data_IF_625999414195
#
_entry.id   IF_625999414195
#
_cell.length_a   1.000
_cell.length_b   1.000
_cell.length_c   1.000
_cell.angle_alpha   90.00
_cell.angle_beta   90.00
_cell.angle_gamma   90.00
#
_symmetry.space_group_name_H-M   'P 1'
#
loop_
_entity.id
_entity.type
_entity.pdbx_description
1 polymer ?
#
# COMPACT_ATOMS: atom_id res chain seq x y z
N UNK A 1 -2.38 -16.62 7.71
CA UNK A 1 -2.10 -17.29 6.78
C UNK A 1 -0.61 -17.75 6.51
N UNK A 2 -0.36 -19.32 5.69
CA UNK A 2 0.99 -19.53 5.19
C UNK A 2 1.96 -18.42 4.28
N UNK A 3 2.93 -18.33 4.53
CA UNK A 3 4.20 -17.30 4.12
C UNK A 3 4.37 -18.21 2.86
N UNK A 4 4.41 -17.84 1.35
CA UNK A 4 4.24 -18.49 0.31
C UNK A 4 4.22 -17.41 -0.98
N UNK A 5 5.00 -17.67 -2.03
CA UNK A 5 5.57 -16.85 -3.08
C UNK A 5 4.22 -17.18 -3.87
N UNK A 6 3.76 -16.31 -4.86
CA UNK A 6 2.87 -16.49 -5.87
C UNK A 6 3.62 -16.64 -6.94
N UNK A 7 3.03 -17.46 -7.59
CA UNK A 7 3.17 -17.68 -9.13
C UNK A 7 2.46 -16.51 -10.37
N UNK A 8 2.83 -16.37 -11.28
CA UNK A 8 2.32 -15.25 -12.35
C UNK A 8 0.31 -15.19 -12.43
N UNK A 9 0.25 -16.67 -12.86
CA UNK A 9 -1.45 -16.99 -12.82
C UNK A 9 -1.69 -16.35 -11.59
N UNK A 10 -1.26 -16.94 -9.92
CA UNK A 10 -1.92 -16.78 -9.09
C UNK A 10 -2.18 -15.44 -8.31
N UNK A 11 -1.09 -14.22 -9.20
CA UNK A 11 -0.77 -12.66 -8.77
C UNK A 11 -1.79 -12.15 -9.15
N UNK A 12 -2.30 -12.66 -10.32
CA UNK A 12 -3.38 -11.98 -11.54
C UNK A 12 -4.59 -12.49 -10.75
N UNK A 13 -4.71 -13.30 -10.05
CA UNK A 13 -6.16 -13.97 -10.07
C UNK A 13 -6.09 -13.31 -8.38
N UNK A 14 -5.19 -13.32 -7.87
CA UNK A 14 -4.85 -11.86 -6.64
C UNK A 14 -5.22 -10.59 -6.18
N UNK A 15 -4.69 -10.19 -7.27
CA UNK A 15 -5.38 -8.68 -8.10
C UNK A 15 -6.79 -8.62 -8.55
N UNK A 16 -7.57 -9.95 -9.57
CA UNK A 16 -8.67 -9.63 -9.72
C UNK A 16 -9.60 -9.59 -8.88
N UNK A 17 -9.09 -10.55 -8.06
CA UNK A 17 -10.51 -10.77 -6.30
C UNK A 17 -10.06 -9.42 -6.04
N UNK A 18 -9.24 -8.80 -6.02
CA UNK A 18 -8.91 -7.16 -4.65
C UNK A 18 -9.37 -5.93 -5.21
N UNK A 19 -9.54 -6.39 -6.89
CA UNK A 19 -10.16 -5.15 -7.93
C UNK A 19 -11.65 -5.44 -7.66
N UNK A 20 -12.28 -6.65 -7.14
CA UNK A 20 -13.15 -6.70 -7.76
C UNK A 20 -14.39 -5.81 -6.78
N UNK A 21 -15.18 -4.94 -7.38
CA UNK A 21 -16.10 -4.24 -6.42
C UNK A 21 -17.16 -4.68 -5.65
N UNK A 22 -16.92 -4.17 -4.35
CA UNK A 22 -18.02 -4.92 -3.50
C UNK A 22 -16.74 -6.02 -2.20
N UNK A 23 -15.60 -6.40 -2.75
CA UNK A 23 -14.52 -7.19 -2.23
C UNK A 23 -13.78 -6.31 -1.59
N UNK A 24 -13.65 -5.33 -0.18
CA UNK A 24 -12.88 -5.59 0.60
C UNK A 24 -12.08 -6.16 0.90
N UNK A 25 -10.87 -5.97 2.05
CA UNK A 25 -9.68 -6.82 2.41
C UNK A 25 -10.58 -7.77 3.45
N UNK A 26 -10.72 -7.06 4.19
CA UNK A 26 -12.01 -8.48 5.35
C UNK A 26 -12.79 -9.74 3.66
N UNK A 27 -13.51 -8.92 3.78
CA UNK A 27 -14.19 -10.44 2.25
C UNK A 27 -13.10 -10.79 2.00
N UNK A 28 -12.16 -10.33 1.12
CA UNK A 28 -11.08 -10.80 0.81
C UNK A 28 -10.40 -12.25 1.04
N UNK A 29 -10.10 -11.84 2.27
CA UNK A 29 -9.18 -12.99 3.28
C UNK A 29 -10.71 -14.01 4.00
N UNK A 30 -11.49 -13.77 4.55
CA UNK A 30 -12.72 -14.60 4.37
C UNK A 30 -13.50 -15.72 3.14
N UNK A 31 -13.18 -15.15 2.27
CA UNK A 31 -13.49 -16.15 0.87
C UNK A 31 -12.41 -16.20 0.57
N UNK A 32 -11.08 -16.34 0.97
CA UNK A 32 -10.09 -17.60 0.69
C UNK A 32 -9.66 -18.33 1.63
N UNK A 33 -10.31 -17.62 2.99
CA UNK A 33 -10.40 -18.89 3.93
C UNK A 33 -11.51 -20.15 3.63
N UNK A 34 -12.37 -19.97 3.18
CA UNK A 34 -13.53 -20.68 2.85
C UNK A 34 -13.64 -21.30 1.56
N UNK A 35 -12.55 -20.71 0.50
CA UNK A 35 -12.08 -21.61 -1.08
C UNK A 35 -11.19 -22.07 -1.40
N UNK A 36 -10.59 -21.64 -0.20
CA UNK A 36 -8.58 -21.97 -0.30
C UNK A 36 -8.04 -21.26 -1.17
N UNK A 37 -8.31 -20.73 -2.10
CA UNK A 37 -7.61 -20.03 -3.80
C UNK A 37 -8.28 -18.88 -3.99
N UNK A 38 -7.92 -17.72 -4.54
CA UNK A 38 -8.18 -16.51 -5.07
C UNK A 38 -9.13 -17.21 -6.56
N UNK A 39 -8.82 -17.88 -7.60
CA UNK A 39 -9.16 -18.96 -8.49
C UNK A 39 -10.30 -19.32 -8.14
N UNK A 40 -10.56 -19.99 -7.12
CA UNK A 40 -11.89 -20.73 -6.31
C UNK A 40 -12.68 -19.96 -6.59
N UNK A 41 -12.49 -18.87 -5.64
CA UNK A 41 -13.66 -17.58 -5.55
C UNK A 41 -13.85 -16.83 -6.51
N UNK A 42 -12.89 -16.43 -7.63
CA UNK A 42 -13.37 -15.93 -8.80
C UNK A 42 -14.18 -16.79 -9.94
N UNK A 43 -14.74 -18.33 -9.88
CA UNK A 43 -14.71 -19.29 -10.31
C UNK A 43 -16.76 -19.12 -9.78
N UNK A 44 -16.71 -19.15 -8.60
CA UNK A 44 -17.98 -18.92 -8.01
C UNK A 44 -18.44 -17.29 -7.96
N UNK A 45 -18.18 -16.67 -7.96
CA UNK A 45 -18.17 -15.47 -7.87
C UNK A 45 -19.58 -15.00 -8.49
N UNK A 46 -19.87 -15.43 -9.17
CA UNK A 46 -21.62 -15.23 -10.47
C UNK A 46 -22.55 -15.91 -9.34
N UNK A 47 -22.52 -16.92 -8.40
CA UNK A 47 -23.23 -17.50 -7.39
C UNK A 47 -23.48 -16.58 -5.97
N UNK A 48 -22.65 -16.46 -5.27
CA UNK A 48 -21.90 -15.27 -4.50
C UNK A 48 -23.18 -13.94 -4.77
N UNK A 49 -22.91 -13.36 -5.58
CA UNK A 49 -24.11 -12.08 -6.38
C UNK A 49 -24.93 -12.56 -5.77
N UNK A 50 -25.34 -13.53 -6.62
CA UNK A 50 -26.83 -13.85 -6.55
C UNK A 50 -27.40 -14.09 -5.42
N UNK A 51 -26.43 -14.92 -3.78
CA UNK A 51 -26.74 -15.20 -2.55
C UNK A 51 -26.93 -13.93 -1.61
N UNK A 52 -26.19 -13.17 -2.27
CA UNK A 52 -25.99 -12.08 -1.34
C UNK A 52 -27.00 -10.77 -1.41
N UNK A 53 -28.18 -11.31 -2.34
CA UNK A 53 -29.50 -10.56 -2.70
C UNK A 53 -29.09 -8.95 -3.39
N UNK A 54 -27.74 -8.92 -4.26
CA UNK A 54 -27.19 -8.36 -5.01
C UNK A 54 -28.39 -7.60 -6.24
N UNK A 55 -28.94 -6.38 -6.41
CA UNK A 55 -29.08 -5.63 -7.40
C UNK A 55 -28.02 -5.76 -8.49
N UNK A 56 -26.92 -5.69 -8.00
CA UNK A 56 -25.87 -5.09 -9.06
C UNK A 56 -24.85 -6.75 -8.96
N UNK A 57 -24.67 -7.18 -10.31
CA UNK A 57 -23.60 -8.18 -10.58
C UNK A 57 -22.43 -7.88 -10.09
N UNK A 58 -21.66 -8.89 -8.79
CA UNK A 58 -20.72 -8.29 -8.55
C UNK A 58 -19.46 -9.45 -9.36
N UNK A 59 -19.09 -8.57 -10.70
CA UNK A 59 -17.92 -8.97 -11.78
C UNK A 59 -16.79 -8.63 -11.53
N UNK A 60 -15.96 -9.33 -11.72
CA UNK A 60 -14.50 -9.24 -11.29
C UNK A 60 -13.82 -9.01 -12.51
N UNK A 61 -12.73 -8.28 -12.45
CA UNK A 61 -11.87 -7.35 -14.00
C UNK A 61 -11.87 -8.54 -14.97
N UNK A 62 -11.59 -8.50 -16.03
CA UNK A 62 -11.23 -9.28 -16.81
C UNK A 62 -9.59 -9.26 -16.86
N UNK A 63 -9.03 -10.88 -17.05
CA UNK A 63 -8.08 -10.83 -17.02
C UNK A 63 -6.74 -10.79 -17.65
N UNK A 64 -7.61 -9.77 -19.16
CA UNK A 64 -6.26 -9.12 -19.44
C UNK A 64 -6.31 -7.75 -18.93
N UNK A 65 -6.91 -7.15 -18.45
CA UNK A 65 -6.83 -5.82 -17.98
C UNK A 65 -6.10 -5.98 -16.56
N UNK A 66 -6.10 -7.01 -15.51
CA UNK A 66 -5.32 -7.23 -14.50
C UNK A 66 -3.65 -6.74 -15.44
N UNK A 67 -3.37 -8.24 -16.19
CA UNK A 67 -2.26 -8.58 -17.09
C UNK A 67 -1.60 -7.43 -16.79
N UNK A 68 -2.64 -6.15 -18.40
CA UNK A 68 -1.56 -4.97 -18.42
C UNK A 68 -1.77 -3.98 -17.29
N UNK A 69 -2.17 -4.09 -16.02
CA UNK A 69 -1.79 -3.73 -15.14
C UNK A 69 -0.34 -4.50 -14.65
N UNK A 70 -0.70 -5.12 -14.66
CA UNK A 70 1.05 -5.74 -14.20
C UNK A 70 2.22 -5.64 -14.66
N UNK A 71 1.53 -5.74 -16.27
CA UNK A 71 2.73 -5.18 -17.49
C UNK A 71 3.20 -3.59 -16.84
N UNK A 72 1.75 -2.77 -16.66
CA UNK A 72 2.40 -1.36 -16.88
C UNK A 72 2.71 -1.20 -15.20
N UNK A 73 2.77 -1.49 -14.65
CA UNK A 73 3.29 -1.37 -13.28
C UNK A 73 4.54 -1.71 -13.11
N UNK A 74 5.06 -3.22 -13.83
CA UNK A 74 6.37 -3.34 -13.98
C UNK A 74 7.21 -2.29 -14.75
N UNK A 75 7.02 -2.03 -15.92
CA UNK A 75 7.17 -0.87 -16.47
C UNK A 75 7.96 0.42 -15.83
N UNK A 76 7.14 0.66 -14.93
CA UNK A 76 7.51 1.95 -14.05
C UNK A 76 8.81 1.37 -12.66
N UNK A 77 9.14 0.10 -13.00
CA UNK A 77 10.09 -0.11 -11.95
C UNK A 77 9.64 -0.55 -10.59
N UNK A 78 7.90 -0.65 -10.61
CA UNK A 78 7.14 -1.35 -9.29
C UNK A 78 7.06 -2.55 -9.53
N UNK A 79 6.08 -3.56 -8.78
CA UNK A 79 5.86 -4.22 -8.64
C UNK A 79 5.06 -4.98 -7.54
N UNK A 80 3.86 -5.74 -7.74
CA UNK A 80 2.76 -6.24 -6.89
C UNK A 80 2.92 -7.43 -5.79
N UNK A 81 3.17 -6.87 -4.87
CA UNK A 81 3.21 -7.86 -3.76
C UNK A 81 2.02 -8.37 -3.14
N UNK A 82 1.74 -9.56 -2.64
CA UNK A 82 1.10 -10.07 -1.90
C UNK A 82 1.26 -10.28 -0.46
N UNK A 83 -0.22 -9.80 0.18
CA UNK A 83 0.15 -10.53 1.75
C UNK A 83 0.49 -11.62 2.06
N UNK A 84 0.65 -12.73 1.01
CA UNK A 84 0.81 -14.18 1.40
C UNK A 84 2.62 -14.45 1.49
N UNK A 85 2.76 -13.32 1.06
CA UNK A 85 4.63 -13.44 0.40
C UNK A 85 5.37 -13.40 1.40
N UNK A 86 6.97 -13.85 1.41
CA UNK A 86 7.92 -13.56 2.45
C UNK A 86 8.16 -12.01 2.72
N UNK A 87 8.15 -11.27 1.89
CA UNK A 87 8.75 -9.87 1.73
C UNK A 87 7.90 -8.79 2.28
N UNK A 88 6.28 -9.28 2.36
CA UNK A 88 5.05 -8.29 2.82
C UNK A 88 5.24 -8.14 4.59
N UNK A 89 5.45 -7.10 4.71
CA UNK A 89 5.42 -6.67 6.09
C UNK A 89 4.70 -7.48 7.09
N UNK A 90 4.83 -8.06 7.82
CA UNK A 90 4.67 -8.69 9.40
C UNK A 90 4.00 -8.01 9.65
N UNK A 91 4.20 -6.80 10.44
CA UNK A 91 3.38 -5.50 10.82
C UNK A 91 2.06 -5.68 10.13
N UNK A 92 2.35 -4.86 9.16
CA UNK A 92 0.93 -4.97 8.06
C UNK A 92 0.05 -5.79 7.87
N UNK A 93 0.76 -7.24 7.95
CA UNK A 93 -0.31 -8.25 7.42
C UNK A 93 -1.31 -8.55 8.88
N UNK A 94 -0.89 -7.95 10.46
CA UNK A 94 -1.15 -7.89 11.67
C UNK A 94 -2.30 -7.28 11.56
N UNK A 95 -2.94 -6.12 10.93
CA UNK A 95 -3.60 -5.50 10.98
C UNK A 95 -4.75 -6.06 10.54
N UNK A 96 -6.18 -5.45 11.11
CA UNK A 96 -7.49 -6.35 11.02
C UNK A 96 -7.84 -6.59 9.47
N UNK A 97 -7.69 -5.63 8.64
CA UNK A 97 -7.93 -5.14 7.11
C UNK A 97 -6.71 -5.27 6.76
N UNK A 98 -5.33 -6.28 6.49
CA UNK A 98 -4.47 -5.88 5.61
C UNK A 98 -4.38 -5.83 4.30
N UNK A 99 -4.32 -4.92 3.57
CA UNK A 99 -4.31 -4.91 1.97
C UNK A 99 -3.81 -6.15 1.45
N UNK A 100 -4.86 -7.06 0.58
CA UNK A 100 -4.25 -8.30 0.01
C UNK A 100 -3.20 -8.36 -1.07
N UNK A 101 -3.33 -6.90 -1.82
CA UNK A 101 -2.12 -6.82 -3.04
C UNK A 101 -1.38 -5.29 -2.50
N UNK A 102 -0.69 -5.23 -2.33
CA UNK A 102 -0.13 -3.83 -2.85
C UNK A 102 0.99 -3.09 -3.75
N UNK A 103 0.83 -2.72 -4.83
CA UNK A 103 1.93 -2.15 -5.28
C UNK A 103 3.08 -1.44 -4.71
N UNK A 104 4.33 -1.65 -4.91
CA UNK A 104 5.66 -1.53 -4.24
C UNK A 104 6.42 -0.86 -5.56
N UNK A 105 7.31 0.29 -5.06
CA UNK A 105 8.31 0.80 -6.12
C UNK A 105 9.58 1.35 -5.12
N UNK A 106 11.16 1.13 -5.30
CA UNK A 106 12.20 1.41 -4.51
C UNK A 106 12.55 0.35 -3.83
N UNK A 107 13.12 0.38 -2.65
CA UNK A 107 13.67 -0.21 -1.87
C UNK A 107 12.95 -1.35 -1.10
N UNK A 108 12.62 -2.50 -1.52
CA UNK A 108 11.03 -3.34 -0.56
C UNK A 108 11.99 -3.87 0.87
N UNK A 109 13.67 -3.74 0.82
CA UNK A 109 13.99 -4.40 2.61
C UNK A 109 13.33 -3.75 3.48
N UNK A 110 13.00 -2.35 3.02
CA UNK A 110 12.87 -1.56 4.35
C UNK A 110 11.32 -1.65 4.44
N UNK A 111 10.61 -2.48 4.15
CA UNK A 111 8.89 -2.89 4.65
C UNK A 111 9.08 -3.96 6.16
N UNK A 112 10.33 -4.82 6.10
CA UNK A 112 10.35 -5.66 7.44
C UNK A 112 11.07 -5.29 8.29
N UNK A 113 11.66 -4.05 7.88
CA UNK A 113 12.43 -2.97 9.45
C UNK A 113 11.87 -2.53 10.70
N UNK A 114 12.33 -2.49 11.88
CA UNK A 114 11.30 -1.93 12.74
C UNK A 114 11.20 -0.24 11.66
N UNK A 115 10.37 0.33 12.31
CA UNK A 115 9.65 1.33 11.90
C UNK A 115 8.66 1.84 12.54
N UNK A 116 8.62 3.67 12.61
CA UNK A 116 7.45 4.26 13.37
C UNK A 116 7.19 5.12 12.24
N UNK A 117 5.36 5.02 12.44
CA UNK A 117 4.59 6.25 11.64
C UNK A 117 5.18 7.59 12.64
N UNK A 118 5.35 8.52 11.37
CA UNK A 118 5.49 10.26 11.82
C UNK A 118 4.36 11.19 10.47
N UNK A 119 3.16 11.41 11.56
CA UNK A 119 1.73 12.02 10.99
C UNK A 119 2.11 13.51 11.22
N UNK A 120 1.13 14.42 10.89
CA UNK A 120 0.76 15.81 11.33
C UNK A 120 0.12 16.99 10.74
N UNK A 121 -0.02 17.68 10.79
CA UNK A 121 -0.51 18.56 9.83
C UNK A 121 -0.19 18.76 8.82
N UNK A 122 -1.07 19.18 7.45
CA UNK A 122 -0.80 19.46 6.13
C UNK A 122 -0.02 21.28 5.98
N UNK A 123 -0.59 22.03 7.25
CA UNK A 123 -0.27 23.07 7.38
C UNK A 123 0.83 23.42 8.63
N UNK A 124 1.75 22.50 8.77
CA UNK A 124 2.58 22.66 10.16
C UNK A 124 3.52 24.48 10.25
N UNK A 125 3.42 24.32 11.49
CA UNK A 125 4.46 25.89 11.60
C UNK A 125 5.43 25.50 11.28
N UNK A 126 6.23 26.24 11.27
CA UNK A 126 8.03 26.03 11.06
C UNK A 126 8.60 25.70 12.06
N UNK A 127 8.13 25.75 13.26
CA UNK A 127 8.30 25.25 14.74
C UNK A 127 8.28 23.88 14.38
N UNK A 128 6.93 23.20 13.80
CA UNK A 128 6.68 21.97 13.81
C UNK A 128 7.64 21.06 12.95
N UNK A 129 7.67 21.76 11.63
CA UNK A 129 8.29 21.10 10.78
C UNK A 129 10.03 21.03 10.92
N UNK A 130 10.51 21.86 11.97
CA UNK A 130 11.41 21.81 12.43
C UNK A 130 11.65 20.65 13.16
N UNK A 131 10.91 20.45 14.09
CA UNK A 131 10.38 19.60 15.07
C UNK A 131 10.39 18.17 14.57
N UNK A 132 9.87 17.93 13.33
CA UNK A 132 9.04 17.17 12.49
C UNK A 132 10.91 16.31 11.63
N UNK A 133 11.58 17.54 11.43
CA UNK A 133 12.73 16.69 10.45
C UNK A 133 13.91 16.59 11.69
N UNK A 134 13.81 16.94 13.10
CA UNK A 134 15.06 16.42 13.85
C UNK A 134 14.54 15.21 14.42
N UNK A 135 13.25 14.83 14.87
CA UNK A 135 12.76 13.70 15.30
C UNK A 135 12.80 12.75 14.37
N UNK A 136 12.67 12.60 12.92
CA UNK A 136 12.84 11.56 11.70
C UNK A 136 14.39 11.59 11.69
N UNK A 137 15.20 12.47 11.58
CA UNK A 137 16.56 12.33 12.04
C UNK A 137 17.50 11.78 12.60
N UNK A 138 16.75 11.88 13.70
CA UNK A 138 17.14 11.32 15.17
C UNK A 138 16.66 9.39 15.49
N UNK A 139 15.47 9.66 14.96
CA UNK A 139 14.79 7.80 14.79
C UNK A 139 15.34 7.31 13.85
N UNK A 140 15.83 7.80 12.72
CA UNK A 140 16.58 7.32 11.25
C UNK A 140 17.92 6.90 11.98
N UNK A 141 18.49 7.74 12.80
CA UNK A 141 20.00 7.29 13.00
C UNK A 141 20.07 6.17 14.24
N UNK A 142 18.85 6.11 15.25
CA UNK A 142 18.83 5.02 15.75
C UNK A 142 18.35 3.77 15.11
N UNK A 143 18.34 3.53 14.18
CA UNK A 143 17.47 1.93 13.03
C UNK A 143 15.87 2.65 12.51
N UNK A 144 15.55 3.19 13.04
CA UNK A 144 14.14 3.03 12.77
C UNK A 144 13.78 3.76 11.20
N UNK A 145 12.89 2.91 10.46
CA UNK A 145 12.51 3.36 9.44
C UNK A 145 10.98 4.48 9.49
N UNK A 146 10.93 5.84 8.90
CA UNK A 146 10.17 6.60 8.90
C UNK A 146 8.98 5.98 8.25
N UNK A 147 8.01 5.87 8.09
CA UNK A 147 6.51 5.60 7.80
C UNK A 147 5.97 6.73 7.66
N UNK A 148 5.52 7.09 6.10
CA UNK A 148 4.36 8.35 6.64
C UNK A 148 3.65 8.47 4.97
N UNK A 149 3.00 9.76 4.69
CA UNK A 149 1.65 9.95 4.46
C UNK A 149 2.22 10.51 2.98
N UNK A 150 3.63 10.92 2.27
CA UNK A 150 3.87 12.03 1.67
C UNK A 150 3.25 13.20 1.48
N UNK A 151 2.02 13.59 2.61
CA UNK A 151 1.25 14.82 2.45
C UNK A 151 2.34 15.99 2.65
N UNK A 152 1.73 17.46 2.54
CA UNK A 152 2.58 18.54 2.61
C UNK A 152 2.71 18.65 4.38
N UNK A 153 3.90 19.27 4.81
CA UNK A 153 3.99 19.50 6.23
C UNK A 153 4.29 18.73 6.76
N UNK A 154 4.55 17.70 7.95
CA UNK A 154 5.20 16.96 8.43
C UNK A 154 5.33 15.90 7.91
N UNK A 155 4.39 15.56 6.97
CA UNK A 155 4.69 13.89 6.38
C UNK A 155 5.91 14.18 5.42
N UNK A 156 6.21 15.21 4.59
CA UNK A 156 7.11 16.19 3.23
C UNK A 156 8.53 16.02 3.91
N UNK A 157 8.50 16.46 5.38
CA UNK A 157 9.43 17.07 6.23
C UNK A 157 10.35 15.59 6.84
N UNK A 158 9.59 14.97 6.97
CA UNK A 158 9.69 13.47 8.17
C UNK A 158 10.58 12.44 6.73
N UNK A 159 10.00 12.56 5.72
CA UNK A 159 10.59 11.60 4.03
C UNK A 159 11.82 12.30 4.12
N UNK A 160 12.21 13.39 3.59
CA UNK A 160 13.29 14.50 3.82
C UNK A 160 14.26 14.23 4.30
N UNK A 161 13.72 14.13 5.34
CA UNK A 161 15.20 14.01 6.62
C UNK A 161 15.89 12.11 6.96
N UNK A 162 14.50 11.50 6.45
CA UNK A 162 15.14 10.35 6.16
C UNK A 162 15.48 9.37 5.53
N UNK A 163 15.79 9.98 4.64
CA UNK A 163 16.30 9.56 3.09
C UNK A 163 17.31 9.04 3.36
N UNK A 164 18.35 9.25 4.12
CA UNK A 164 19.58 8.42 3.97
C UNK A 164 19.58 7.20 5.38
N UNK A 165 18.21 7.48 6.07
CA UNK A 165 18.24 6.28 7.11
C UNK A 165 17.32 4.99 6.48
N UNK A 166 16.78 5.69 5.84
CA UNK A 166 15.58 4.94 5.07
C UNK A 166 14.23 5.14 5.35
N UNK A 167 13.17 5.20 4.42
CA UNK A 167 11.73 5.96 4.81
C UNK A 167 10.86 5.31 3.85
N UNK A 168 9.66 4.80 4.41
CA UNK A 168 8.73 3.99 3.24
C UNK A 168 7.34 5.50 3.32
N UNK A 169 6.83 5.60 1.99
CA UNK A 169 5.59 6.42 1.51
C UNK A 169 4.51 5.48 1.40
N UNK A 170 3.11 5.54 2.11
CA UNK A 170 2.62 4.76 1.65
C UNK A 170 1.32 5.60 0.89
N UNK A 171 1.14 5.94 0.03
CA UNK A 171 -0.07 6.53 -0.65
C UNK A 171 -1.31 6.50 -1.09
N UNK A 172 -2.17 7.47 -1.33
CA UNK A 172 -3.91 6.96 -1.63
C UNK A 172 -4.08 7.00 -3.25
N UNK A 173 -3.41 6.93 -3.84
CA UNK A 173 -3.61 6.78 -5.37
C UNK A 173 -2.97 5.92 -5.85
N UNK A 174 -3.01 5.48 -7.32
CA UNK A 174 -2.16 4.54 -7.62
C UNK A 174 -0.66 4.91 -7.49
N UNK A 175 0.11 4.02 -7.59
CA UNK A 175 2.15 4.23 -7.58
C UNK A 175 2.45 5.19 -8.23
N UNK A 176 1.73 5.12 -9.54
CA UNK A 176 2.06 6.47 -10.68
C UNK A 176 0.92 7.69 -10.13
N UNK A 177 0.45 7.77 -9.29
CA UNK A 177 -0.17 9.06 -9.04
C UNK A 177 0.47 9.80 -8.03
N UNK A 178 0.88 10.86 -8.59
CA UNK A 178 2.13 12.33 -7.49
C UNK A 178 0.69 12.99 -6.81
N UNK A 179 0.82 12.89 -5.29
CA UNK A 179 0.12 13.79 -5.15
C UNK A 179 0.82 14.20 -3.37
N UNK A 180 0.75 15.10 -2.84
CA UNK A 180 0.64 16.47 -3.94
C UNK A 180 1.72 16.67 -4.70
N UNK A 181 1.25 17.46 -6.06
CA UNK A 181 2.03 17.87 -7.26
C UNK A 181 3.49 18.22 -6.53
N UNK A 182 3.42 19.00 -5.76
CA UNK A 182 4.71 19.50 -5.39
C UNK A 182 5.66 18.94 -4.64
N UNK A 183 5.68 17.53 -4.31
CA UNK A 183 6.12 16.20 -3.77
C UNK A 183 6.65 15.60 -5.38
N UNK A 184 6.76 16.35 -6.40
CA UNK A 184 7.53 15.40 -7.41
C UNK A 184 8.80 14.84 -7.03
N UNK A 185 9.54 15.99 -6.86
CA UNK A 185 11.18 15.22 -6.71
C UNK A 185 11.28 14.77 -5.39
N UNK A 186 10.42 14.76 -3.89
CA UNK A 186 10.25 13.93 -3.07
C UNK A 186 10.00 12.35 -3.50
N UNK A 187 9.31 12.10 -4.18
CA UNK A 187 8.48 10.90 -4.66
C UNK A 187 10.29 10.40 -5.49
N UNK A 188 10.44 10.83 -6.38
CA UNK A 188 11.72 10.94 -7.23
C UNK A 188 12.76 9.96 -6.46
N UNK A 189 13.37 10.78 -5.27
CA UNK A 189 14.39 10.32 -4.35
C UNK A 189 13.42 9.20 -3.22
N UNK A 190 12.15 9.02 -3.03
CA UNK A 190 11.73 8.15 -2.54
C UNK A 190 12.01 6.85 -3.45
N UNK A 191 11.47 7.14 -4.76
CA UNK A 191 12.08 5.76 -5.40
C UNK A 191 13.08 5.36 -5.84
N UNK A 192 14.51 5.98 -5.09
CA UNK A 192 15.79 5.98 -5.37
C UNK A 192 16.09 5.52 -4.07
N UNK A 193 15.70 6.29 -3.56
CA UNK A 193 16.40 5.77 -1.75
C UNK A 193 15.62 5.05 -0.63
N UNK A 194 14.47 5.46 -0.87
CA UNK A 194 13.07 4.99 -0.02
C UNK A 194 12.61 3.64 -0.90
N UNK A 195 10.93 3.61 0.01
CA UNK A 195 10.09 2.78 -0.92
C UNK A 195 8.70 3.65 -0.86
N UNK A 196 7.96 3.20 -1.52
CA UNK A 196 6.29 4.03 -1.58
C UNK A 196 5.45 2.60 -2.11
N UNK A 197 4.57 2.36 -1.19
CA UNK A 197 3.23 1.62 -1.20
C UNK A 197 2.50 2.02 -1.95
N UNK A 198 1.36 1.51 -2.18
CA UNK A 198 -0.27 1.91 -2.50
C UNK A 198 -0.68 0.27 -2.62
N UNK A 199 -1.91 0.54 -2.07
CA UNK A 199 -3.19 -0.69 -2.69
C UNK A 199 -3.73 -0.32 -3.27
N UNK A 200 -4.27 0.91 -4.40
CA UNK A 200 -4.80 1.30 -5.06
C UNK A 200 -4.91 1.04 -6.60
N UNK A 201 -5.32 0.55 -7.53
CA UNK A 201 -5.10 0.44 -8.81
C UNK A 201 -3.96 1.43 -9.79
N UNK A 202 -3.50 0.79 -10.67
CA UNK A 202 -2.26 1.84 -11.55
C UNK A 202 -3.38 2.85 -12.16
N UNK A 203 -2.80 4.23 -12.19
CA UNK A 203 -4.04 5.49 -12.92
C UNK A 203 -5.05 5.84 -11.50
N UNK A 204 -5.28 5.40 -10.81
CA UNK A 204 -6.30 5.72 -9.86
C UNK A 204 -5.94 6.91 -8.89
N UNK A 205 -6.83 7.80 -9.42
CA UNK A 205 -6.62 9.31 -9.05
C UNK A 205 -7.22 9.40 -7.51
N UNK A 206 -6.78 9.47 -6.49
CA UNK A 206 -7.12 9.45 -5.34
C UNK A 206 -7.99 10.68 -4.85
N UNK A 207 -9.23 10.26 -4.22
CA UNK A 207 -10.36 10.98 -3.50
C UNK A 207 -10.17 11.43 -2.13
N UNK A 208 -10.91 11.90 -1.43
CA UNK A 208 -10.59 12.79 -0.04
C UNK A 208 -11.24 11.56 0.87
N UNK A 209 -11.64 10.45 0.69
CA UNK A 209 -12.18 9.10 1.14
C UNK A 209 -11.22 8.56 1.26
N UNK A 210 -9.92 8.78 0.57
CA UNK A 210 -9.30 7.03 -0.23
C UNK A 210 -7.95 7.97 1.39
N UNK A 211 -7.56 9.12 1.55
CA UNK A 211 -6.67 9.42 2.55
C UNK A 211 -6.78 8.97 3.99
N UNK A 212 -8.19 8.64 4.91
CA UNK A 212 -8.74 8.03 5.75
C UNK A 212 -7.94 6.17 5.73
N UNK A 213 -8.02 6.02 4.63
CA UNK A 213 -8.01 4.74 4.12
C UNK A 213 -7.08 3.92 4.38
N UNK A 214 -6.08 4.68 3.21
CA UNK A 214 -4.27 4.25 3.33
C UNK A 214 -3.83 4.86 4.43
N UNK A 215 -4.43 5.51 5.66
CA UNK A 215 -3.68 5.98 7.53
C UNK A 215 -3.61 4.47 7.85
N UNK A 216 -4.26 3.32 7.80
CA UNK A 216 -4.32 1.92 8.29
C UNK A 216 -2.82 0.97 8.08
N UNK A 217 -2.15 2.08 6.49
CA UNK A 217 -1.38 1.25 6.18
C UNK A 217 -0.03 1.88 6.66
N UNK A 218 -0.19 3.09 7.24
CA UNK A 218 1.32 3.64 7.46
C UNK A 218 1.30 3.33 8.92
N UNK A 219 -0.28 3.54 9.94
CA UNK A 219 0.36 2.76 10.66
C UNK A 219 0.25 1.43 11.11
N UNK A 220 0.00 0.83 10.09
CA UNK A 220 -0.17 -0.90 9.84
C UNK A 220 1.73 -1.63 10.02
N UNK A 221 2.13 -0.06 8.77
CA UNK A 221 3.59 -0.72 8.70
C UNK A 221 4.71 -0.25 9.56
N UNK A 222 4.14 0.18 11.21
CA UNK A 222 4.99 0.81 12.17
C UNK A 222 4.89 0.31 13.28
N UNK A 223 5.78 0.37 14.46
CA UNK A 223 5.14 -0.41 15.59
C UNK A 223 4.78 0.81 16.66
N UNK A 224 4.90 2.11 15.76
CA UNK A 224 4.32 3.14 16.98
C UNK A 224 3.70 4.45 15.99
N UNK A 225 2.72 5.32 15.89
CA UNK A 225 2.72 6.29 15.27
C UNK A 225 3.04 7.92 16.34
N UNK A 226 3.87 8.85 16.18
CA UNK A 226 3.96 9.96 16.10
C UNK A 226 2.91 11.09 15.63
#
# INVERSE_FOLDING_TARGET
>A
MKRRTLTGGERADWLRLSRTRGIGPITFFHLLERYGSAAAVLDDLPALAKKAGGKSEVRAPDLSDIQREIEATARLGAAHLAACEPDYSACLAAIDAPPPVIAIRGNRTLLNKPAIAMVGARDASAAGRRMARDLARDLGQAGYIIVSGMARGVDGEAHAASLETGTVAAIAGGIDQIYPPQHDQLYDLLTQRGCIVSESPLGYVAQARDFPKRNRVISGLSLATI
#
